data_IF_694723443575
#
_entry.id   IF_694723443575
#
_cell.length_a   1.000
_cell.length_b   1.000
_cell.length_c   1.000
_cell.angle_alpha   90.00
_cell.angle_beta   90.00
_cell.angle_gamma   90.00
#
_symmetry.space_group_name_H-M   'P 1'
#
loop_
_entity.id
_entity.type
_entity.pdbx_description
1 polymer ?
#
# COMPACT_ATOMS: atom_id res chain seq x y z
N UNK A 1 5.81 -11.82 4.98
CA UNK A 1 5.36 -12.14 3.26
C UNK A 1 7.13 -12.20 3.21
N UNK A 2 8.11 -11.01 3.77
CA UNK A 2 9.41 -10.82 3.91
C UNK A 2 10.00 -12.36 3.01
N UNK A 3 10.71 -13.32 4.06
CA UNK A 3 10.95 -14.42 3.81
C UNK A 3 11.24 -15.31 2.93
N UNK A 4 9.71 -15.28 2.21
CA UNK A 4 9.81 -16.42 1.14
C UNK A 4 9.41 -15.02 -0.61
N UNK A 5 8.83 -13.88 -0.35
CA UNK A 5 8.94 -13.14 -1.65
C UNK A 5 10.40 -12.51 -1.99
N UNK A 6 10.64 -11.60 -0.92
CA UNK A 6 11.88 -11.36 -1.65
C UNK A 6 13.45 -12.09 -1.78
N UNK A 7 13.24 -13.31 -1.40
CA UNK A 7 14.32 -14.00 -2.41
C UNK A 7 13.82 -14.45 -3.29
N UNK A 8 13.01 -14.70 -3.98
CA UNK A 8 12.25 -15.43 -4.92
C UNK A 8 12.04 -13.70 -6.34
N UNK A 9 11.64 -12.88 -5.66
CA UNK A 9 11.92 -12.08 -6.66
C UNK A 9 13.72 -12.01 -6.57
N UNK A 10 14.63 -11.96 -5.81
CA UNK A 10 15.71 -11.80 -6.24
C UNK A 10 16.41 -13.11 -6.90
N UNK A 11 15.61 -13.75 -6.96
CA UNK A 11 15.75 -14.74 -7.97
C UNK A 11 15.65 -14.57 -9.25
N UNK A 12 14.46 -13.70 -9.31
CA UNK A 12 14.22 -13.24 -10.61
C UNK A 12 15.10 -12.26 -10.97
N UNK A 13 16.18 -11.67 -10.57
CA UNK A 13 17.02 -10.26 -10.98
C UNK A 13 16.49 -9.01 -10.23
N UNK A 14 15.31 -8.99 -9.12
CA UNK A 14 14.85 -7.79 -8.75
C UNK A 14 15.74 -7.47 -7.74
N UNK A 15 15.90 -6.35 -6.94
CA UNK A 15 16.79 -5.59 -5.92
C UNK A 15 15.23 -5.83 -4.55
N UNK A 16 16.08 -6.38 -3.69
CA UNK A 16 14.95 -6.78 -2.39
C UNK A 16 13.95 -5.15 -2.11
N UNK A 17 14.55 -3.69 -2.06
CA UNK A 17 14.01 -3.00 -2.16
C UNK A 17 12.89 -2.75 -3.23
N UNK A 18 12.65 -3.22 -4.27
CA UNK A 18 11.56 -3.21 -4.96
C UNK A 18 10.74 -4.17 -4.59
N UNK A 19 10.80 -5.49 -3.91
CA UNK A 19 10.03 -5.68 -3.14
C UNK A 19 9.51 -5.63 -1.99
N UNK A 20 10.49 -4.97 -1.30
CA UNK A 20 10.02 -4.06 -0.19
C UNK A 20 9.16 -2.93 -0.16
N UNK A 21 9.12 -2.28 -1.42
CA UNK A 21 8.37 -0.93 -2.11
C UNK A 21 7.11 -1.80 -2.35
N UNK A 22 6.68 -2.64 -3.41
CA UNK A 22 5.65 -3.26 -3.58
C UNK A 22 4.57 -3.64 -2.34
N UNK A 23 5.25 -3.82 -1.36
CA UNK A 23 4.58 -4.72 -0.41
C UNK A 23 3.92 -3.44 0.74
N UNK A 24 5.01 -2.59 0.93
CA UNK A 24 4.68 -0.83 1.60
C UNK A 24 3.42 -0.33 0.91
N UNK A 25 3.38 -0.39 -0.95
CA UNK A 25 2.69 0.03 -1.18
C UNK A 25 1.22 -0.27 -0.93
N UNK A 26 1.36 -1.89 -1.29
CA UNK A 26 -0.27 -2.97 -0.59
C UNK A 26 -0.63 -2.72 0.67
N UNK A 27 0.42 -2.78 1.74
CA UNK A 27 0.42 -2.82 2.65
C UNK A 27 -1.18 -1.17 3.62
N UNK A 28 -0.32 -0.31 2.95
CA UNK A 28 -1.24 1.14 2.56
C UNK A 28 -2.92 1.46 2.12
N UNK A 29 -2.88 0.82 1.20
CA UNK A 29 -3.86 0.67 0.36
C UNK A 29 -5.46 0.42 0.84
N UNK A 30 -5.20 -0.77 1.66
CA UNK A 30 -6.26 -1.06 2.27
C UNK A 30 -6.99 -0.58 3.96
N UNK A 31 -5.73 -0.17 4.77
CA UNK A 31 -5.95 0.55 5.74
C UNK A 31 -7.35 1.06 5.90
N UNK A 32 -7.55 2.04 4.71
CA UNK A 32 -8.77 2.96 5.42
C UNK A 32 -10.01 1.93 5.25
N UNK A 33 -9.97 0.87 4.42
CA UNK A 33 -11.21 -0.07 4.52
C UNK A 33 -11.49 -1.38 5.42
N UNK A 34 -9.99 -0.97 6.51
CA UNK A 34 -10.09 -2.27 7.31
C UNK A 34 -10.95 -1.97 8.48
N UNK A 35 -11.80 -3.03 8.98
CA UNK A 35 -12.48 -3.23 10.14
C UNK A 35 -11.45 -3.14 11.48
N UNK A 36 -10.28 -4.10 10.84
CA UNK A 36 -9.50 -4.14 12.31
C UNK A 36 -8.42 -3.25 11.95
N UNK A 37 -8.48 -2.23 11.59
CA UNK A 37 -7.00 -1.19 11.49
C UNK A 37 -7.36 -0.45 12.75
N UNK A 38 -5.93 -0.67 13.92
CA UNK A 38 -6.18 -0.28 15.38
C UNK A 38 -6.77 1.20 15.13
N UNK A 39 -7.02 2.26 14.42
CA UNK A 39 -6.98 3.25 14.46
C UNK A 39 -8.97 3.87 13.77
N UNK A 40 -9.15 2.66 13.43
CA UNK A 40 -10.62 2.46 12.99
C UNK A 40 -11.98 3.17 14.16
N UNK A 41 -11.74 2.37 15.51
CA UNK A 41 -12.30 2.98 16.55
C UNK A 41 -12.65 4.32 16.41
N UNK A 42 -11.51 4.67 16.41
CA UNK A 42 -11.20 6.66 16.67
C UNK A 42 -11.79 7.51 15.19
N UNK A 43 -11.66 6.92 14.15
CA UNK A 43 -12.34 7.19 13.21
C UNK A 43 -13.74 7.02 12.90
N UNK A 44 -14.48 6.04 13.69
CA UNK A 44 -15.57 5.89 13.70
C UNK A 44 -16.34 6.82 14.73
N UNK A 45 -15.72 7.18 15.96
CA UNK A 45 -16.18 7.92 17.02
C UNK A 45 -16.40 9.55 16.06
N UNK A 46 -15.15 9.83 15.82
CA UNK A 46 -15.09 11.06 14.73
C UNK A 46 -15.92 11.18 14.08
N UNK A 47 -16.47 10.30 13.18
CA UNK A 47 -17.80 10.20 12.20
C UNK A 47 -18.91 10.98 12.87
N UNK A 48 -19.40 9.53 14.24
CA UNK A 48 -20.23 9.86 14.51
C UNK A 48 -20.52 11.46 15.43
N UNK A 49 -19.71 12.17 15.49
CA UNK A 49 -19.82 13.28 15.81
C UNK A 49 -20.38 14.41 14.75
N UNK A 50 -20.76 13.86 13.56
CA UNK A 50 -20.94 14.64 12.19
C UNK A 50 -22.36 14.08 11.73
N UNK A 51 -22.54 12.36 11.96
CA UNK A 51 -23.46 11.91 11.69
C UNK A 51 -23.74 10.57 12.77
N UNK A 52 -24.85 10.83 13.34
CA UNK A 52 -25.13 9.63 14.47
C UNK A 52 -25.48 8.54 13.86
N UNK A 53 -26.10 7.64 12.70
CA UNK A 53 -26.00 6.86 12.18
C UNK A 53 -25.11 6.27 11.28
N UNK A 54 -24.28 6.94 11.07
CA UNK A 54 -23.19 6.35 10.46
C UNK A 54 -21.99 4.58 11.08
N UNK A 55 -22.52 4.03 10.28
CA UNK A 55 -21.32 2.60 11.09
C UNK A 55 -20.69 2.37 10.14
N UNK A 56 -19.74 1.20 10.70
CA UNK A 56 -18.60 0.62 9.91
C UNK A 56 -18.81 0.54 8.93
N UNK A 57 -19.85 -0.05 8.33
CA UNK A 57 -19.71 -0.31 6.72
C UNK A 57 -19.83 1.04 6.03
N UNK A 58 -20.46 2.08 6.25
CA UNK A 58 -20.97 3.48 5.94
C UNK A 58 -19.28 4.19 5.49
N UNK A 59 -18.41 4.33 6.88
CA UNK A 59 -17.06 4.71 6.68
C UNK A 59 -16.61 3.49 5.69
N UNK A 60 -16.24 2.28 6.18
CA UNK A 60 -15.01 1.55 4.99
C UNK A 60 -15.61 2.23 3.31
N UNK A 61 -17.03 1.64 3.27
CA UNK A 61 -17.89 2.21 1.97
C UNK A 61 -17.61 3.60 1.40
N UNK A 62 -17.59 4.38 2.28
CA UNK A 62 -17.06 6.01 1.71
C UNK A 62 -15.77 6.21 1.53
N UNK A 63 -15.12 5.40 2.30
CA UNK A 63 -13.19 5.19 1.66
C UNK A 63 -13.01 4.31 1.02
N UNK A 64 -13.47 3.35 0.44
CA UNK A 64 -13.57 2.64 -1.04
C UNK A 64 -12.76 3.31 -2.36
N UNK A 65 -13.84 3.74 -2.45
CA UNK A 65 -12.99 5.14 -3.86
C UNK A 65 -12.05 5.35 -3.55
N UNK A 66 -11.45 6.58 -2.35
CA UNK A 66 -10.08 6.38 -2.21
C UNK A 66 -9.15 5.66 -2.59
N UNK A 67 -9.45 4.19 -1.76
CA UNK A 67 -8.57 3.20 -1.66
C UNK A 67 -8.26 2.94 -2.97
N UNK A 68 -9.31 2.94 -3.43
CA UNK A 68 -9.01 2.37 -5.16
C UNK A 68 -8.24 2.93 -6.13
N UNK A 69 -8.58 4.69 -6.10
CA UNK A 69 -7.66 5.83 -6.52
C UNK A 69 -6.23 5.51 -6.06
N UNK A 70 -6.38 5.48 -5.26
CA UNK A 70 -5.16 5.85 -4.39
C UNK A 70 -3.87 4.55 -4.91
N UNK A 71 -4.59 3.21 -4.88
CA UNK A 71 -3.97 2.49 -4.91
C UNK A 71 -3.54 2.05 -6.73
N UNK A 72 -4.53 2.30 -7.36
CA UNK A 72 -4.29 2.75 -9.13
C UNK A 72 -2.78 3.81 -9.18
N UNK A 73 -3.20 4.98 -8.85
CA UNK A 73 -2.32 5.96 -8.41
C UNK A 73 -0.89 5.33 -8.64
N UNK A 74 -0.56 4.79 -7.17
CA UNK A 74 0.59 3.94 -6.37
C UNK A 74 0.82 2.95 -7.38
N UNK A 75 0.47 1.79 -8.14
CA UNK A 75 0.81 0.77 -8.86
C UNK A 75 1.73 2.04 -10.04
N UNK A 76 0.89 2.84 -10.86
CA UNK A 76 1.06 3.44 -11.92
C UNK A 76 2.82 4.93 -11.38
N UNK A 77 2.93 4.44 -10.55
CA UNK A 77 4.37 5.44 -9.95
C UNK A 77 5.19 4.30 -9.66
N UNK A 78 4.60 3.08 -9.19
CA UNK A 78 5.49 2.21 -9.14
C UNK A 78 6.38 1.25 -10.74
N UNK A 79 5.24 1.56 -11.41
CA UNK A 79 5.97 1.37 -12.77
C UNK A 79 6.43 2.16 -13.57
N UNK A 80 6.00 3.02 -13.18
CA UNK A 80 6.80 4.40 -13.70
C UNK A 80 8.27 4.11 -13.59
N UNK A 81 8.54 4.23 -11.90
CA UNK A 81 9.80 3.94 -11.62
C UNK A 81 10.83 2.65 -12.17
N UNK A 82 9.74 1.38 -12.26
CA UNK A 82 10.56 -0.04 -13.20
C UNK A 82 11.05 0.41 -14.57
N UNK A 83 10.09 1.26 -14.89
CA UNK A 83 10.26 2.00 -16.77
C UNK A 83 11.28 2.13 -16.67
N UNK A 84 11.40 3.67 -16.44
CA UNK A 84 12.70 4.45 -16.29
C UNK A 84 14.03 4.03 -15.33
N UNK A 85 13.99 2.55 -14.83
CA UNK A 85 14.88 2.48 -13.80
C UNK A 85 15.66 3.32 -12.79
N UNK A 86 14.39 4.24 -12.08
CA UNK A 86 14.75 4.81 -10.97
C UNK A 86 15.18 4.33 -10.05
N UNK A 87 16.46 4.74 -9.25
CA UNK A 87 16.23 4.31 -7.77
C UNK A 87 15.57 4.31 -6.82
N UNK A 88 15.16 2.90 -6.04
CA UNK A 88 13.77 3.55 -5.15
C UNK A 88 14.51 3.78 -3.82
N UNK A 89 15.28 4.26 -3.88
CA UNK A 89 16.08 5.11 -2.38
C UNK A 89 17.87 4.65 -2.52
N UNK A 90 18.63 5.24 -1.50
CA UNK A 90 20.63 5.10 -1.72
C UNK A 90 20.41 3.59 -1.85
N UNK A 91 21.21 3.36 -2.68
CA UNK A 91 21.36 1.85 -2.35
C UNK A 91 20.01 0.65 -3.42
N UNK A 92 19.14 1.37 -3.51
CA UNK A 92 17.83 0.38 -3.41
C UNK A 92 17.63 0.89 -4.86
N UNK A 93 18.24 -0.47 -5.73
CA UNK A 93 18.24 -0.45 -7.42
C UNK A 93 16.18 -0.69 -7.96
N UNK A 94 16.10 -0.92 -9.05
CA UNK A 94 14.97 -2.00 -9.59
C UNK A 94 15.80 -2.82 -9.41
N UNK A 95 16.87 -3.41 -10.17
CA UNK A 95 17.26 -4.67 -10.53
C UNK A 95 18.43 -5.06 -9.41
N UNK A 96 18.59 -5.99 -9.10
CA UNK A 96 20.00 -6.74 -8.57
C UNK A 96 21.03 -6.57 -9.33
N UNK A 97 21.89 -5.27 -9.08
CA UNK A 97 23.10 -5.37 -9.60
C UNK A 97 24.54 -6.99 -8.47
N UNK A 98 24.54 -7.52 -8.91
CA UNK A 98 25.77 -8.33 -8.40
C UNK A 98 26.83 -7.02 -7.72
#
# INVERSE_FOLDING_TARGET
>A
MAPIFVPMFLMLGYDPALTQMAYRIGDSITNPISPIFTYFPVILAFAKKYDKDIGIGTVMASMTPYSLLFGLAWIILLVIFMVFNLPLGPGGGIYYHM
#
